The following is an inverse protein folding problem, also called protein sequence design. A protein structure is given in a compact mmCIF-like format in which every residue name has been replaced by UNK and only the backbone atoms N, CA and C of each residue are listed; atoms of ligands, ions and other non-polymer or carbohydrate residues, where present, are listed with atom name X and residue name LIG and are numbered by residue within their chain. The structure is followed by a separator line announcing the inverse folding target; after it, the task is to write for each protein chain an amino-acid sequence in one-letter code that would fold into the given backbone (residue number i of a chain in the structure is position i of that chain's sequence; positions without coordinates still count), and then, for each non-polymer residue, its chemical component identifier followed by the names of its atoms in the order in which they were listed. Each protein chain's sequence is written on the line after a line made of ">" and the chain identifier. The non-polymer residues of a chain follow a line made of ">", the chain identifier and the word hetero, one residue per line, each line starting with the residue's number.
data_IF_641650041334
#
_entry.id   IF_641650041334
#
_cell.length_a   1.000
_cell.length_b   1.000
_cell.length_c   1.000
_cell.angle_alpha   90.00
_cell.angle_beta   90.00
_cell.angle_gamma   90.00
#
_symmetry.space_group_name_H-M   'P 1'
#
loop_
_entity.id
_entity.type
_entity.pdbx_description
1 polymer ?
#
# COMPACT_ATOMS: atom_id res chain seq x y z
N UNK A 1 10.86 4.06 -7.01
CA UNK A 1 9.58 4.18 -6.33
C UNK A 1 9.56 3.49 -4.95
N UNK A 2 9.24 3.87 -3.97
CA UNK A 2 9.68 3.15 -2.84
C UNK A 2 7.91 2.74 -2.05
N UNK A 3 7.80 1.31 -2.16
CA UNK A 3 6.62 0.92 -1.22
C UNK A 3 6.00 1.23 -0.47
N UNK A 4 4.80 2.13 -0.60
CA UNK A 4 3.83 2.83 -0.04
C UNK A 4 4.11 1.98 1.65
N UNK A 5 3.96 1.01 2.20
CA UNK A 5 3.65 -0.07 2.53
C UNK A 5 4.60 -0.42 3.50
N UNK A 6 6.11 -0.60 3.40
CA UNK A 6 7.29 -0.98 4.20
C UNK A 6 8.35 0.01 3.51
N UNK A 7 8.58 0.72 2.63
CA UNK A 7 9.44 1.78 2.43
C UNK A 7 10.52 1.17 1.11
N UNK A 8 10.37 -0.49 1.06
CA UNK A 8 11.52 -1.10 0.32
C UNK A 8 11.40 -0.83 -1.33
N UNK A 9 12.50 -1.14 -2.01
CA UNK A 9 12.26 -1.02 -3.57
C UNK A 9 11.16 -1.69 -4.26
N UNK A 10 10.11 -1.06 -5.01
CA UNK A 10 9.36 -1.82 -5.77
C UNK A 10 9.68 -2.55 -6.51
N UNK A 11 8.78 -4.04 -6.49
CA UNK A 11 9.20 -4.93 -7.89
C UNK A 11 7.98 -4.83 -8.76
N UNK A 12 8.32 -4.80 -10.11
CA UNK A 12 7.62 -4.34 -11.27
C UNK A 12 6.05 -5.30 -11.27
N UNK A 13 6.24 -6.48 -10.68
CA UNK A 13 5.06 -7.75 -10.71
C UNK A 13 4.20 -6.85 -9.61
N UNK A 14 4.61 -6.33 -8.93
CA UNK A 14 4.28 -6.03 -7.66
C UNK A 14 3.61 -4.41 -7.18
N UNK A 15 4.20 -3.47 -8.40
CA UNK A 15 3.75 -2.05 -8.65
C UNK A 15 2.45 -1.74 -8.23
N UNK A 16 2.27 -0.65 -7.29
CA UNK A 16 3.21 0.12 -6.42
C UNK A 16 3.91 -0.47 -5.25
N UNK A 17 4.13 -1.88 -5.46
CA UNK A 17 4.10 -2.88 -3.56
C UNK A 17 5.66 -3.60 -4.00
N UNK A 18 6.47 -3.59 -2.92
CA UNK A 18 7.95 -4.36 -2.86
C UNK A 18 6.81 -5.86 -3.08
N UNK A 19 5.77 -6.18 -2.65
CA UNK A 19 5.24 -8.01 -2.67
C UNK A 19 3.65 -8.34 -2.70
N UNK A 20 3.28 -9.39 -2.61
CA UNK A 20 1.36 -9.89 -2.41
C UNK A 20 1.17 -9.16 -1.27
N UNK A 21 2.30 -9.77 0.35
CA UNK A 21 2.04 -9.08 1.44
C UNK A 21 1.84 -7.59 1.30
N UNK A 22 2.46 -6.71 1.08
CA UNK A 22 2.29 -5.49 1.30
C UNK A 22 0.65 -5.28 0.49
N UNK A 23 0.31 -5.52 -0.50
CA UNK A 23 -0.85 -5.44 -1.64
C UNK A 23 -2.13 -5.40 -0.53
N UNK A 24 -1.53 -6.45 0.00
CA UNK A 24 -2.86 -7.44 0.77
C UNK A 24 -3.10 -6.43 2.06
N UNK A 25 -1.60 -6.24 3.04
CA UNK A 25 -2.10 -5.12 4.27
C UNK A 25 -2.63 -3.87 3.45
N UNK A 26 -2.07 -3.43 2.62
CA UNK A 26 -3.01 -2.31 1.57
C UNK A 26 -4.36 -1.98 1.68
N UNK A 27 -4.64 -3.17 1.18
CA UNK A 27 -6.57 -3.74 0.85
C UNK A 27 -6.91 -3.76 2.45
N UNK A 28 -6.46 -4.53 3.01
CA UNK A 28 -6.12 -4.40 4.84
C UNK A 28 -6.69 -2.89 5.36
N UNK A 29 -5.70 -2.06 5.10
CA UNK A 29 -6.26 -0.50 5.57
C UNK A 29 -7.34 -0.14 4.59
N UNK A 30 -7.61 -0.21 3.30
CA UNK A 30 -9.14 0.07 2.51
C UNK A 30 -9.95 -0.06 3.26
N UNK A 31 -10.24 -1.75 3.65
CA UNK A 31 -11.28 -2.32 3.96
C UNK A 31 -11.56 -1.95 5.20
N UNK A 32 -10.95 -1.76 6.11
CA UNK A 32 -11.10 -1.03 7.27
C UNK A 32 -10.98 0.53 7.69
N UNK A 33 -11.34 0.97 6.40
CA UNK A 33 -11.57 2.86 6.56
C UNK A 33 -10.50 3.49 6.62
N UNK A 34 -9.04 2.73 6.62
CA UNK A 34 -8.43 3.77 7.14
C UNK A 34 -7.67 4.93 6.22
N UNK A 35 -7.82 4.71 5.24
CA UNK A 35 -7.67 5.92 4.36
C UNK A 35 -9.01 6.63 4.45
N UNK A 36 -8.61 8.17 5.21
CA UNK A 36 -9.22 9.03 5.14
C UNK A 36 -8.75 10.31 3.82
N UNK A 37 -9.64 11.11 3.76
CA UNK A 37 -9.32 12.82 2.84
C UNK A 37 -10.34 13.54 4.10
N UNK A 38 -9.24 14.57 3.97
CA UNK A 38 -8.94 15.34 5.60
C UNK A 38 -10.14 16.69 4.80
N UNK A 39 -11.33 16.85 5.46
CA UNK A 39 -12.39 17.58 4.94
C UNK A 39 -11.78 19.11 5.19
N UNK A 40 -12.21 20.15 4.85
CA UNK A 40 -12.07 21.75 4.92
C UNK A 40 -12.22 22.18 6.20
#
# INVERSE_FOLDING_TARGET
>A
MSCPICQKDTDPKYRPFCSKRCADVDLGRWLKGGYVIPGP
#
